data_IF_589653771648
#
_entry.id   IF_589653771648
#
_cell.length_a   1.000
_cell.length_b   1.000
_cell.length_c   1.000
_cell.angle_alpha   90.00
_cell.angle_beta   90.00
_cell.angle_gamma   90.00
#
_symmetry.space_group_name_H-M   'P 1'
#
loop_
_entity.id
_entity.type
_entity.pdbx_description
1 polymer ?
#
# COMPACT_ATOMS: atom_id res chain seq x y z
N UNK A 1 7.35 -6.41 22.43
CA UNK A 1 6.87 -5.32 23.57
C UNK A 1 8.15 -3.97 23.52
N UNK A 2 7.89 -2.65 24.41
CA UNK A 2 9.16 -1.91 23.88
C UNK A 2 9.31 -2.17 25.43
N UNK A 3 10.72 -1.45 25.60
CA UNK A 3 10.93 -1.52 27.10
C UNK A 3 11.82 -0.15 26.85
N UNK A 4 10.58 0.61 27.85
CA UNK A 4 10.99 2.04 28.15
C UNK A 4 12.07 2.27 28.64
N UNK A 5 12.73 1.32 29.90
CA UNK A 5 13.34 1.86 31.42
C UNK A 5 14.98 1.58 30.12
N UNK A 6 14.93 0.81 28.95
CA UNK A 6 16.15 0.36 28.32
C UNK A 6 16.47 1.30 26.86
N UNK A 7 15.22 1.98 26.48
CA UNK A 7 15.02 3.37 24.93
C UNK A 7 15.21 4.52 25.83
N UNK A 8 16.26 4.86 24.99
CA UNK A 8 16.66 6.33 25.09
C UNK A 8 16.47 7.17 23.17
N UNK A 9 16.68 8.46 22.86
CA UNK A 9 16.72 8.96 21.57
C UNK A 9 17.01 8.36 20.75
N UNK A 10 18.41 7.70 21.49
CA UNK A 10 19.57 6.88 20.42
C UNK A 10 19.58 5.37 20.15
N UNK A 11 18.79 4.87 20.97
CA UNK A 11 18.69 3.22 21.48
C UNK A 11 17.26 3.09 21.67
N UNK A 12 16.83 1.99 20.60
CA UNK A 12 15.38 1.60 20.95
C UNK A 12 15.49 0.12 21.41
N UNK A 13 14.99 -0.28 22.45
CA UNK A 13 15.17 -1.52 23.14
C UNK A 13 13.49 -2.26 23.21
N UNK A 14 13.67 -3.83 22.33
CA UNK A 14 12.16 -4.18 22.30
C UNK A 14 12.31 -5.53 22.29
N UNK A 15 11.82 -6.37 22.80
CA UNK A 15 11.41 -7.88 22.93
C UNK A 15 12.25 -8.36 21.96
N UNK A 16 12.78 -8.96 21.91
CA UNK A 16 13.06 -10.24 21.50
C UNK A 16 12.26 -11.28 20.49
N UNK A 17 11.99 -10.92 19.33
CA UNK A 17 11.33 -11.97 18.28
C UNK A 17 11.96 -12.72 17.66
N UNK A 18 12.35 -14.08 17.93
CA UNK A 18 12.90 -15.48 16.98
C UNK A 18 11.75 -16.17 16.21
N UNK A 19 12.14 -15.66 14.61
CA UNK A 19 11.22 -16.03 13.52
C UNK A 19 12.53 -15.88 12.57
N UNK A 20 11.32 -16.18 11.56
CA UNK A 20 12.11 -16.50 9.58
C UNK A 20 11.84 -15.22 9.15
N UNK A 21 12.98 -14.63 8.30
CA UNK A 21 12.81 -13.52 7.75
C UNK A 21 12.32 -13.70 6.70
N UNK A 22 11.58 -12.77 5.99
CA UNK A 22 11.03 -13.34 4.45
C UNK A 22 11.92 -13.27 2.93
N UNK A 23 12.96 -13.47 3.45
CA UNK A 23 14.20 -13.14 2.58
C UNK A 23 14.65 -14.83 2.72
N UNK A 24 14.35 -15.49 3.90
CA UNK A 24 14.75 -16.87 4.35
C UNK A 24 13.95 -17.92 4.21
N UNK A 25 13.63 -18.26 2.65
CA UNK A 25 12.91 -19.05 1.92
C UNK A 25 13.40 -20.39 2.31
N UNK A 26 14.42 -21.17 2.49
CA UNK A 26 14.77 -22.35 2.90
C UNK A 26 14.61 -22.55 3.97
N UNK A 27 14.05 -21.39 5.07
CA UNK A 27 14.37 -21.65 6.25
C UNK A 27 12.32 -21.50 6.68
N UNK A 28 11.66 -21.05 5.50
CA UNK A 28 10.57 -21.51 5.60
C UNK A 28 10.09 -22.82 5.09
N UNK A 29 10.66 -23.68 4.27
CA UNK A 29 10.30 -24.72 3.83
C UNK A 29 10.79 -25.85 5.09
N UNK A 30 11.68 -25.58 5.66
CA UNK A 30 12.19 -26.61 6.30
C UNK A 30 11.47 -26.68 7.64
N UNK A 31 10.81 -25.25 8.20
CA UNK A 31 9.96 -25.49 9.15
C UNK A 31 8.56 -25.89 8.49
N UNK A 32 8.18 -25.80 7.23
CA UNK A 32 6.83 -26.30 6.93
C UNK A 32 5.96 -25.50 6.55
N UNK A 33 6.38 -23.79 6.59
CA UNK A 33 5.64 -23.00 6.39
C UNK A 33 4.95 -22.72 5.17
N UNK A 34 3.94 -22.60 5.14
CA UNK A 34 3.12 -22.02 3.40
C UNK A 34 3.24 -20.69 2.91
N UNK A 35 3.97 -20.58 2.08
CA UNK A 35 4.25 -19.57 1.29
C UNK A 35 3.37 -18.47 0.65
N UNK A 36 2.68 -19.70 0.36
CA UNK A 36 1.31 -18.87 0.06
C UNK A 36 0.09 -18.64 0.99
N UNK A 37 -0.20 -19.08 1.64
CA UNK A 37 -0.62 -18.49 3.11
C UNK A 37 0.09 -17.10 3.92
N UNK A 38 1.74 -17.06 3.62
CA UNK A 38 1.94 -15.97 4.05
C UNK A 38 1.56 -14.79 3.33
N UNK A 39 2.34 -14.91 1.89
CA UNK A 39 1.65 -13.61 1.13
C UNK A 39 0.41 -13.12 0.96
N UNK A 40 -1.34 -13.97 1.38
CA UNK A 40 -2.17 -13.73 1.56
C UNK A 40 -2.47 -13.08 2.81
N UNK A 41 -1.94 -13.47 3.73
CA UNK A 41 -1.91 -12.53 4.90
C UNK A 41 -1.00 -11.76 5.37
N UNK A 42 -0.09 -11.50 4.27
CA UNK A 42 0.69 -9.94 4.35
C UNK A 42 -0.10 -9.08 4.05
N UNK A 43 -0.60 -9.33 2.70
CA UNK A 43 -1.36 -8.50 2.02
C UNK A 43 -2.82 -8.16 2.56
N UNK A 44 -3.53 -9.19 3.26
CA UNK A 44 -4.48 -9.00 4.02
C UNK A 44 -4.17 -8.10 4.92
N UNK A 45 -3.27 -7.95 5.78
CA UNK A 45 -2.69 -6.99 6.77
C UNK A 45 -2.90 -5.93 6.47
N UNK A 46 -1.66 -5.78 5.66
CA UNK A 46 -1.56 -4.49 4.93
C UNK A 46 -3.00 -3.93 4.18
N UNK A 47 -3.62 -4.19 3.86
CA UNK A 47 -5.52 -4.00 2.88
C UNK A 47 -5.87 -3.31 4.22
N UNK A 48 -6.23 -4.63 5.28
CA UNK A 48 -6.43 -4.24 6.66
C UNK A 48 -6.32 -2.85 7.18
N UNK A 49 -4.96 -2.40 7.59
CA UNK A 49 -4.06 -1.17 8.28
C UNK A 49 -4.62 0.15 7.08
N UNK A 50 -4.81 -0.10 6.04
CA UNK A 50 -5.10 1.05 5.22
C UNK A 50 -6.53 1.20 5.33
N UNK A 51 -7.48 0.16 4.90
CA UNK A 51 -9.05 0.23 4.53
C UNK A 51 -9.64 0.12 5.67
N UNK A 52 -9.38 -0.33 6.78
CA UNK A 52 -9.87 -0.85 8.00
C UNK A 52 -9.48 0.02 9.16
N UNK A 53 -8.40 0.01 10.12
CA UNK A 53 -7.89 1.11 10.57
C UNK A 53 -7.12 2.63 10.46
N UNK A 54 -6.85 2.65 9.06
CA UNK A 54 -6.83 4.20 8.21
C UNK A 54 -5.53 4.24 9.25
N UNK A 55 -4.39 3.71 9.66
CA UNK A 55 -2.97 3.55 9.94
C UNK A 55 -2.31 2.30 9.89
N UNK A 56 -1.20 2.88 8.87
CA UNK A 56 -0.72 1.86 8.16
C UNK A 56 0.83 1.54 8.28
N UNK A 57 1.73 0.90 7.79
CA UNK A 57 3.20 0.57 7.53
C UNK A 57 3.72 0.98 6.58
N UNK A 58 4.50 2.18 6.13
CA UNK A 58 4.71 2.80 4.91
C UNK A 58 6.18 2.51 4.58
N UNK A 59 6.70 1.31 5.21
CA UNK A 59 7.51 0.66 4.69
C UNK A 59 7.78 -0.61 4.83
N UNK A 60 6.66 -1.70 4.54
CA UNK A 60 7.00 -3.42 4.64
C UNK A 60 7.94 -3.99 4.12
N UNK A 61 9.34 -3.23 4.10
CA UNK A 61 10.44 -3.89 3.50
C UNK A 61 10.43 -5.27 3.97
N UNK A 62 10.81 -6.68 3.57
CA UNK A 62 11.13 -7.89 3.86
C UNK A 62 12.17 -8.09 5.00
N UNK A 63 12.49 -6.73 5.00
CA UNK A 63 13.99 -7.10 6.33
C UNK A 63 12.72 -6.46 7.70
N UNK A 64 11.77 -6.15 7.49
CA UNK A 64 11.01 -5.40 8.89
C UNK A 64 10.21 -6.65 9.02
N UNK A 65 9.89 -7.90 7.99
CA UNK A 65 8.61 -8.60 8.19
C UNK A 65 9.17 -9.85 8.75
N UNK A 66 8.93 -10.75 9.78
CA UNK A 66 9.04 -11.92 10.37
C UNK A 66 8.09 -12.78 10.60
N UNK A 67 8.26 -13.73 10.15
CA UNK A 67 7.14 -15.38 10.30
C UNK A 67 7.68 -16.05 11.71
N UNK A 68 6.68 -16.50 12.04
CA UNK A 68 6.31 -17.14 13.47
C UNK A 68 6.08 -18.64 13.29
N UNK A 69 6.07 -19.93 13.77
CA UNK A 69 4.88 -20.76 12.97
C UNK A 69 3.65 -20.57 13.67
N UNK A 70 2.81 -21.57 12.81
CA UNK A 70 1.51 -20.80 12.95
C UNK A 70 1.25 -19.74 11.60
N UNK A 71 2.27 -19.58 10.88
CA UNK A 71 1.87 -18.17 9.89
C UNK A 71 1.60 -16.88 10.40
N UNK A 72 2.31 -16.96 11.44
CA UNK A 72 1.97 -15.43 12.42
C UNK A 72 3.07 -14.21 11.92
N UNK A 73 2.49 -13.50 11.72
CA UNK A 73 2.94 -12.27 10.82
C UNK A 73 3.72 -11.53 11.98
N UNK A 74 5.06 -10.96 12.10
CA UNK A 74 4.97 -9.62 13.28
C UNK A 74 6.00 -8.71 12.02
N UNK A 75 5.47 -7.42 12.21
CA UNK A 75 6.68 -6.45 11.60
C UNK A 75 7.18 -5.72 13.16
N UNK A 76 8.33 -5.33 12.49
CA UNK A 76 9.78 -5.27 13.61
C UNK A 76 9.70 -3.61 13.56
N UNK A 77 9.73 -2.90 12.01
CA UNK A 77 9.73 -1.54 12.21
C UNK A 77 8.71 -0.83 12.26
N UNK A 78 8.28 0.43 12.56
CA UNK A 78 7.52 1.26 12.96
C UNK A 78 8.16 2.40 12.58
N UNK A 79 9.27 2.80 11.97
CA UNK A 79 10.08 4.53 11.75
C UNK A 79 9.18 4.73 10.32
N UNK A 80 8.78 4.32 9.61
CA UNK A 80 7.70 4.98 8.54
C UNK A 80 6.38 4.78 8.83
N UNK A 81 5.36 5.09 9.09
CA UNK A 81 4.20 4.99 9.32
C UNK A 81 3.09 5.90 8.66
N UNK A 82 1.97 5.74 8.52
CA UNK A 82 1.34 7.05 7.87
C UNK A 82 -0.38 6.51 8.43
N UNK A 83 -0.68 8.08 8.20
CA UNK A 83 -2.66 7.89 8.87
C UNK A 83 -3.29 8.45 7.92
N UNK A 84 -4.53 7.94 7.86
CA UNK A 84 -5.54 8.37 6.43
C UNK A 84 -6.71 9.23 7.48
N UNK A 85 -7.03 10.36 7.01
CA UNK A 85 -8.11 10.68 7.62
C UNK A 85 -9.47 9.34 7.09
N UNK A 86 -10.49 9.59 7.80
CA UNK A 86 -11.92 8.89 7.17
C UNK A 86 -12.67 9.03 6.05
N UNK A 87 -12.03 10.34 5.41
CA UNK A 87 -12.58 10.86 4.44
C UNK A 87 -11.50 10.54 3.40
N UNK A 88 -10.31 10.60 3.40
CA UNK A 88 -9.49 9.88 2.37
C UNK A 88 -9.46 8.43 2.34
N UNK A 89 -9.49 8.10 3.46
CA UNK A 89 -9.82 6.28 3.26
C UNK A 89 -11.12 5.69 2.40
N UNK A 90 -12.05 6.72 2.71
CA UNK A 90 -13.39 6.52 1.65
C UNK A 90 -13.10 6.56 0.33
N UNK A 91 -12.50 7.74 -0.13
CA UNK A 91 -11.98 8.14 -1.56
C UNK A 91 -10.78 7.20 -1.96
N UNK A 92 -9.77 6.78 -1.11
CA UNK A 92 -9.06 5.40 -1.70
C UNK A 92 -9.73 4.06 -2.13
N UNK A 93 -10.37 3.69 -1.36
CA UNK A 93 -11.56 2.41 -1.16
C UNK A 93 -12.65 2.83 -2.45
N UNK A 94 -12.82 3.64 -2.73
CA UNK A 94 -13.45 3.89 -3.88
C UNK A 94 -12.76 4.01 -5.32
N UNK A 95 -11.52 4.26 -5.05
CA UNK A 95 -10.59 4.39 -6.11
C UNK A 95 -9.98 2.93 -6.33
N UNK A 96 -10.46 2.34 -5.40
CA UNK A 96 -9.56 0.54 -5.56
C UNK A 96 -10.84 0.20 -6.62
N UNK A 97 -12.00 0.11 -5.72
CA UNK A 97 -12.93 -0.33 -6.12
C UNK A 97 -13.47 0.11 -7.73
N UNK A 98 -13.09 1.19 -7.86
CA UNK A 98 -13.09 1.85 -9.45
C UNK A 98 -12.47 1.42 -10.34
N UNK A 99 -11.01 1.37 -10.22
CA UNK A 99 -10.02 0.45 -10.55
C UNK A 99 -10.40 -1.20 -10.98
N UNK A 100 -10.94 -1.76 -10.37
CA UNK A 100 -11.05 -3.15 -10.18
C UNK A 100 -12.71 -3.21 -11.19
N UNK A 101 -13.41 -2.56 -11.09
CA UNK A 101 -14.66 -2.16 -11.95
C UNK A 101 -14.49 -1.50 -13.42
N UNK A 102 -12.91 -1.56 -13.69
CA UNK A 102 -12.71 -0.75 -14.46
C UNK A 102 -13.66 0.91 -15.14
N UNK A 103 -14.16 1.80 -13.92
CA UNK A 103 -14.49 2.55 -14.29
C UNK A 103 -13.81 4.03 -14.12
N UNK A 104 -13.15 4.46 -14.97
CA UNK A 104 -12.63 5.24 -15.43
C UNK A 104 -13.52 6.77 -14.93
N UNK A 105 -14.36 6.89 -14.69
CA UNK A 105 -15.27 8.26 -14.25
C UNK A 105 -15.06 8.00 -12.81
N UNK A 106 -15.17 7.13 -12.04
CA UNK A 106 -14.98 6.77 -10.86
C UNK A 106 -13.68 6.73 -10.37
N UNK A 107 -12.65 6.54 -11.25
CA UNK A 107 -11.09 6.61 -10.98
C UNK A 107 -10.88 8.07 -11.01
N UNK A 108 -11.59 8.95 -12.13
CA UNK A 108 -10.90 10.44 -11.74
C UNK A 108 -11.87 11.10 -11.24
N UNK A 109 -12.66 10.74 -10.76
CA UNK A 109 -13.58 10.92 -9.10
C UNK A 109 -13.20 10.92 -7.99
N UNK A 110 -12.54 9.62 -7.67
CA UNK A 110 -11.79 9.83 -6.61
C UNK A 110 -10.31 10.16 -6.48
N UNK A 111 -9.35 10.88 -7.10
CA UNK A 111 -8.09 11.25 -7.77
C UNK A 111 -8.66 12.63 -7.61
N UNK A 112 -9.17 13.44 -7.94
CA UNK A 112 -9.89 14.58 -7.66
C UNK A 112 -10.89 15.15 -6.28
N UNK A 113 -11.07 14.14 -5.49
CA UNK A 113 -11.53 14.35 -4.22
C UNK A 113 -10.45 13.90 -3.22
N UNK A 114 -9.45 13.40 -3.98
CA UNK A 114 -8.26 12.74 -2.72
C UNK A 114 -7.04 14.40 -2.98
N UNK A 115 -7.42 14.76 -3.60
CA UNK A 115 -6.15 15.88 -4.39
C UNK A 115 -6.89 17.51 -4.44
N UNK A 116 -6.01 18.42 -4.16
CA UNK A 116 -6.06 19.84 -4.57
C UNK A 116 -5.80 20.06 -6.21
N UNK A 117 -7.24 20.52 -6.85
CA UNK A 117 -7.07 19.98 -8.48
C UNK A 117 -7.42 21.97 -9.16
N UNK A 118 -6.09 21.84 -9.82
CA UNK A 118 -5.92 23.02 -10.08
C UNK A 118 -7.21 23.31 -11.23
N UNK A 119 -7.61 25.27 -10.98
CA UNK A 119 -8.61 25.49 -11.83
C UNK A 119 -8.52 25.21 -13.22
N UNK A 120 -7.29 25.31 -13.79
CA UNK A 120 -6.77 25.35 -15.52
C UNK A 120 -6.45 23.78 -15.66
N UNK A 121 -7.48 23.11 -14.83
CA UNK A 121 -6.56 21.05 -15.56
C UNK A 121 -7.45 21.07 -16.23
N UNK A 122 -7.11 20.51 -17.91
CA UNK A 122 -7.76 19.84 -18.63
C UNK A 122 -8.16 18.63 -18.45
N UNK A 123 -10.03 18.58 -17.54
CA UNK A 123 -9.99 17.42 -17.29
C UNK A 123 -10.68 16.79 -18.53
N UNK A 124 -10.43 17.18 -19.92
CA UNK A 124 -10.02 15.99 -21.41
C UNK A 124 -8.97 15.29 -21.32
N UNK A 125 -8.24 16.10 -21.10
CA UNK A 125 -6.19 14.94 -20.95
C UNK A 125 -6.72 14.32 -20.55
N UNK A 126 -6.56 14.66 -19.12
CA UNK A 126 -6.62 13.89 -17.86
C UNK A 126 -7.33 12.20 -18.03
N UNK A 127 -8.70 12.62 -18.64
CA UNK A 127 -9.55 11.47 -18.87
C UNK A 127 -8.85 10.56 -19.93
N UNK A 128 -8.61 11.29 -21.08
CA UNK A 128 -7.60 10.26 -22.19
C UNK A 128 -6.38 9.63 -21.50
N UNK A 129 -5.72 10.57 -20.87
CA UNK A 129 -4.19 10.03 -19.91
C UNK A 129 -4.66 8.47 -19.28
N UNK A 130 -5.98 8.36 -18.31
CA UNK A 130 -6.49 7.35 -17.07
C UNK A 130 -6.83 6.47 -18.17
N UNK A 131 -8.00 6.57 -19.47
CA UNK A 131 -8.46 5.72 -20.49
C UNK A 131 -7.24 4.72 -21.38
N UNK A 132 -6.27 5.66 -21.38
CA UNK A 132 -5.27 5.16 -21.59
C UNK A 132 -4.33 4.43 -20.91
N UNK A 133 -4.19 4.55 -19.83
CA UNK A 133 -3.57 4.01 -18.61
C UNK A 133 -4.28 2.29 -18.19
N UNK A 134 -5.98 2.59 -18.44
CA UNK A 134 -6.55 1.17 -18.49
C UNK A 134 -6.68 0.19 -19.86
N UNK A 135 -6.21 0.85 -21.04
CA UNK A 135 -5.75 -0.23 -21.78
C UNK A 135 -4.57 -1.18 -21.66
N UNK A 136 -3.76 -0.24 -20.99
CA UNK A 136 -2.56 -0.88 -20.58
C UNK A 136 -2.88 -2.61 -19.78
N UNK A 137 -4.08 -2.03 -19.01
CA UNK A 137 -4.40 -3.55 -17.79
C UNK A 137 -5.59 -4.33 -18.10
N UNK A 138 -6.00 -4.11 -19.77
CA UNK A 138 -7.33 -4.41 -20.31
C UNK A 138 -7.03 -6.04 -20.18
N UNK A 139 -6.29 -6.37 -20.60
CA UNK A 139 -5.85 -7.65 -21.25
C UNK A 139 -5.23 -8.66 -20.35
N UNK A 140 -4.46 -8.18 -19.08
CA UNK A 140 -3.85 -8.37 -18.27
C UNK A 140 -4.72 -9.47 -17.48
N UNK A 141 -4.02 -10.61 -16.90
CA UNK A 141 -5.26 -11.54 -15.61
C UNK A 141 -4.68 -10.52 -14.38
N UNK A 142 -5.68 -10.72 -13.40
CA UNK A 142 -5.68 -9.63 -12.38
C UNK A 142 -4.51 -10.63 -11.02
N UNK A 143 -4.15 -11.62 -11.81
CA UNK A 143 -3.39 -12.16 -10.73
C UNK A 143 -1.90 -11.81 -11.57
N UNK A 144 -1.44 -11.18 -12.41
CA UNK A 144 -0.32 -10.84 -13.38
C UNK A 144 -0.19 -9.68 -13.25
N UNK A 145 -1.16 -8.75 -12.46
CA UNK A 145 -1.38 -7.52 -12.21
C UNK A 145 -1.25 -7.02 -11.00
N UNK A 146 0.10 -5.90 -11.30
CA UNK A 146 0.75 -5.10 -10.13
C UNK A 146 -0.20 -3.95 -9.72
N UNK A 147 -1.29 -3.89 -8.40
CA UNK A 147 -1.80 -3.00 -8.58
C UNK A 147 -1.62 -1.81 -7.59
N UNK A 148 -0.11 -2.26 -7.56
CA UNK A 148 0.43 -0.80 -6.75
C UNK A 148 0.93 -0.43 -7.81
N UNK A 149 1.77 -1.16 -9.05
CA UNK A 149 1.76 -0.29 -9.94
C UNK A 149 0.97 0.69 -10.77
N UNK A 150 -0.17 -0.15 -11.20
CA UNK A 150 -1.02 0.57 -11.52
C UNK A 150 -1.44 2.14 -11.07
N UNK A 151 -1.57 1.82 -9.23
CA UNK A 151 -1.96 3.17 -8.44
C UNK A 151 -0.84 3.96 -9.32
N UNK A 152 0.41 4.02 -8.51
CA UNK A 152 1.82 4.28 -9.08
C UNK A 152 1.78 5.12 -10.24
N UNK A 153 1.02 4.33 -11.47
CA UNK A 153 1.42 5.20 -12.78
C UNK A 153 0.33 5.99 -12.61
N UNK A 154 -1.02 6.09 -11.79
CA UNK A 154 -1.51 6.93 -11.93
C UNK A 154 -1.76 7.96 -11.03
N UNK A 155 -0.83 7.76 -10.09
CA UNK A 155 -0.19 8.87 -9.45
C UNK A 155 0.78 9.93 -10.08
N UNK A 156 1.45 9.24 -10.93
CA UNK A 156 1.90 10.06 -11.85
C UNK A 156 1.38 10.65 -13.11
N UNK A 157 0.11 10.07 -13.52
CA UNK A 157 -0.72 10.99 -14.02
C UNK A 157 -1.80 12.37 -13.22
N UNK A 158 -1.71 11.87 -12.21
CA UNK A 158 -2.33 12.89 -11.42
C UNK A 158 -1.41 14.41 -11.36
N UNK A 159 -0.10 13.88 -10.92
CA UNK A 159 0.98 14.71 -10.98
C UNK A 159 1.47 15.34 -12.24
N UNK A 160 1.64 14.81 -13.38
CA UNK A 160 1.78 15.54 -14.99
C UNK A 160 0.11 16.30 -15.19
N UNK A 161 -0.65 17.02 -14.53
CA UNK A 161 -2.12 17.34 -14.60
C UNK A 161 -1.88 18.43 -13.09
N UNK A 162 -1.31 18.26 -12.55
CA UNK A 162 -0.69 19.17 -11.50
C UNK A 162 -1.47 19.51 -10.46
N UNK A 163 -2.60 18.24 -9.89
CA UNK A 163 -3.60 17.66 -9.15
C UNK A 163 -2.14 17.33 -8.00
N UNK A 164 -2.25 17.89 -7.14
CA UNK A 164 -1.75 17.67 -5.60
C UNK A 164 -2.36 16.67 -4.75
N UNK A 165 -1.65 15.42 -4.56
CA UNK A 165 -2.20 14.45 -3.89
C UNK A 165 -1.12 14.59 -2.33
N UNK A 166 -1.69 14.73 -1.62
CA UNK A 166 -1.71 13.95 0.25
C UNK A 166 -0.20 13.26 0.22
N UNK A 167 0.43 13.88 1.35
CA UNK A 167 1.86 13.26 1.17
C UNK A 167 1.83 11.94 1.81
N UNK A 168 0.65 11.70 2.58
CA UNK A 168 0.12 10.04 3.39
C UNK A 168 -0.16 9.28 2.00
N UNK A 169 -0.78 9.79 0.81
CA UNK A 169 -1.32 8.82 -0.02
C UNK A 169 -0.27 8.54 -0.99
N UNK A 170 0.73 9.66 -0.99
CA UNK A 170 1.48 9.10 -1.89
C UNK A 170 2.54 8.02 -1.32
N UNK A 171 2.69 8.30 0.09
CA UNK A 171 3.32 6.95 0.98
C UNK A 171 2.78 5.45 0.19
N UNK A 172 1.76 5.78 0.30
CA UNK A 172 0.94 4.18 -0.15
C UNK A 172 1.36 3.71 -1.59
N UNK A 173 1.73 4.79 -2.24
CA UNK A 173 1.97 4.44 -3.65
C UNK A 173 3.26 3.81 -3.81
N UNK A 174 4.35 3.73 -3.16
CA UNK A 174 5.65 3.67 -2.77
C UNK A 174 5.39 2.03 -2.06
N UNK A 175 4.81 1.53 -1.72
CA UNK A 175 4.60 0.71 -0.97
C UNK A 175 4.12 -1.19 -1.92
#
# INVERSE_FOLDING_TARGET
KVYWDYTTSKVLTMEYIEGIKLNELKKMDNQGLNRKVLAERVVQSILHQILIEGFFHGDPHPGNIIFLPGEVIVFMDFGMVGSLSPELKQHLASLVISMMRQNTRGVIKAITQMGLVPDDVNMKQLTADVEYLKQNYYDVPLSQLSLGKAVQELFNIAYKHHIQIPSDITLLGKT
#
